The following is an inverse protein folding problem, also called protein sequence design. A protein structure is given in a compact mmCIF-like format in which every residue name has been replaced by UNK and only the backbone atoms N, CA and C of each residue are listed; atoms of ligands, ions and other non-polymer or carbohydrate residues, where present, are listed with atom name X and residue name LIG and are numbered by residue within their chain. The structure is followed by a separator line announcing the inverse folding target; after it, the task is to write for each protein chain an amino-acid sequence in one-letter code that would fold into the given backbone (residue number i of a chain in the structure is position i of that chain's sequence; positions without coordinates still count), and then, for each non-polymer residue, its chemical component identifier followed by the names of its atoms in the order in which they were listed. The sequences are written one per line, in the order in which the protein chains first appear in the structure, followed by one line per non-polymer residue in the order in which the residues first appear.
data_IF_070297677816
#
_entry.id   IF_070297677816
#
_cell.length_a   1.000
_cell.length_b   1.000
_cell.length_c   1.000
_cell.angle_alpha   90.00
_cell.angle_beta   90.00
_cell.angle_gamma   90.00
#
_symmetry.space_group_name_H-M   'P 1'
#
loop_
_entity.id
_entity.type
_entity.pdbx_description
1 polymer ?
#
# COMPACT_ATOMS: atom_id res chain seq x y z
N UNK A 1 16.26 -16.30 -16.18
CA UNK A 1 15.79 -15.27 -15.67
C UNK A 1 14.05 -15.29 -15.39
N UNK A 2 13.52 -15.91 -14.37
CA UNK A 2 12.26 -15.99 -13.93
C UNK A 2 11.13 -14.75 -14.13
N UNK A 3 10.91 -15.22 -15.61
CA UNK A 3 9.69 -14.11 -15.37
C UNK A 3 8.37 -14.11 -15.00
N UNK A 4 8.21 -14.74 -13.41
CA UNK A 4 6.97 -15.74 -12.59
C UNK A 4 6.69 -13.68 -12.34
N UNK A 5 5.14 -13.95 -12.60
CA UNK A 5 4.57 -12.77 -11.75
C UNK A 5 5.18 -13.08 -10.13
N UNK A 6 5.02 -12.06 -9.00
CA UNK A 6 4.93 -12.16 -7.98
C UNK A 6 3.53 -11.73 -7.23
N UNK A 7 3.34 -12.54 -5.89
CA UNK A 7 2.21 -12.15 -5.31
C UNK A 7 2.89 -11.25 -4.05
N UNK A 8 2.07 -9.80 -4.09
CA UNK A 8 2.80 -9.23 -3.60
C UNK A 8 1.58 -8.49 -1.84
N UNK A 9 1.65 -8.96 -0.92
CA UNK A 9 0.72 -8.35 -0.11
C UNK A 9 1.12 -7.37 0.77
N UNK A 10 0.00 -6.35 0.61
CA UNK A 10 -0.23 -4.85 1.28
C UNK A 10 -0.98 -5.06 2.27
N UNK A 11 -0.47 -4.82 3.39
CA UNK A 11 -1.37 -4.50 4.53
C UNK A 11 -1.81 -3.33 4.98
N UNK A 12 -2.92 -2.81 5.21
CA UNK A 12 -3.07 -1.14 6.09
C UNK A 12 -3.63 -1.44 7.34
N UNK A 13 -2.48 -1.13 8.24
CA UNK A 13 -2.62 -0.87 9.84
C UNK A 13 -3.83 -0.39 10.27
N UNK A 14 -4.29 1.03 9.40
CA UNK A 14 -5.56 1.61 9.65
C UNK A 14 -6.64 1.01 9.41
N UNK A 15 -6.82 0.12 8.62
CA UNK A 15 -8.33 -0.71 8.23
C UNK A 15 -8.14 -2.25 8.63
N UNK A 16 -7.15 -1.99 8.95
CA UNK A 16 -6.83 -3.87 9.17
C UNK A 16 -6.67 -4.54 8.06
N UNK A 17 -6.90 -4.59 7.05
CA UNK A 17 -7.26 -4.47 5.52
C UNK A 17 -5.86 -5.27 4.90
N UNK A 18 -6.39 -6.46 4.52
CA UNK A 18 -5.39 -7.02 3.15
C UNK A 18 -5.09 -7.00 1.87
N UNK A 19 -4.83 -6.75 0.76
CA UNK A 19 -4.78 -7.03 -0.62
C UNK A 19 -3.94 -7.37 -0.67
N UNK A 20 -4.19 -8.45 -1.62
CA UNK A 20 -2.76 -9.29 -2.44
C UNK A 20 -2.73 -8.27 -4.38
N UNK A 21 -1.73 -8.30 -5.04
CA UNK A 21 -1.12 -7.83 -5.88
C UNK A 21 -0.16 -8.79 -6.57
N UNK A 22 -0.81 -8.93 -8.14
CA UNK A 22 -0.37 -9.61 -8.66
C UNK A 22 0.70 -8.63 -9.03
N UNK A 23 2.32 -8.65 -9.01
CA UNK A 23 2.86 -7.27 -9.97
C UNK A 23 4.24 -8.74 -10.77
N UNK A 24 4.71 -8.17 -12.11
CA UNK A 24 5.53 -8.30 -12.51
C UNK A 24 7.02 -7.47 -11.94
N UNK A 25 8.41 -7.96 -11.38
CA UNK A 25 9.62 -6.94 -11.29
C UNK A 25 9.77 -6.13 -12.11
N UNK A 26 9.28 -6.10 -13.35
CA UNK A 26 9.85 -5.06 -14.23
C UNK A 26 8.96 -4.09 -14.08
N UNK A 27 7.04 -4.06 -13.35
CA UNK A 27 6.31 -3.26 -13.67
C UNK A 27 6.37 -2.30 -12.39
N UNK A 28 5.79 -1.15 -13.58
CA UNK A 28 6.17 -0.26 -12.87
C UNK A 28 4.55 -0.14 -11.26
N UNK A 29 4.82 0.96 -10.30
CA UNK A 29 4.15 0.49 -9.55
C UNK A 29 2.92 1.56 -9.35
N UNK A 30 1.66 0.91 -9.46
CA UNK A 30 0.25 1.41 -9.73
C UNK A 30 -0.14 2.11 -8.50
N UNK A 31 0.13 3.32 -8.17
CA UNK A 31 -0.62 3.32 -7.07
C UNK A 31 -1.82 4.31 -6.82
N UNK A 32 -1.94 4.06 -8.07
CA UNK A 32 -4.00 4.85 -8.05
C UNK A 32 -4.62 3.25 -7.94
N UNK A 33 -4.48 2.19 -8.31
CA UNK A 33 -5.10 0.95 -8.04
C UNK A 33 -4.76 0.40 -6.78
N UNK A 34 -3.33 0.69 -6.02
CA UNK A 34 -3.06 0.16 -4.27
C UNK A 34 -4.51 1.14 -3.92
N UNK A 35 -3.93 2.41 -3.66
CA UNK A 35 -5.10 3.57 -3.43
C UNK A 35 -6.83 3.11 -3.45
N UNK A 36 -7.17 2.50 -4.87
CA UNK A 36 -8.41 2.34 -5.08
C UNK A 36 -8.67 0.94 -4.09
N UNK A 37 -8.07 0.25 -4.03
CA UNK A 37 -8.15 -1.01 -2.96
C UNK A 37 -8.52 -0.86 -1.39
N UNK A 38 -7.45 0.26 -1.25
CA UNK A 38 -8.10 0.33 0.44
C UNK A 38 -8.62 1.42 0.54
N UNK A 39 -9.01 2.38 -0.37
CA UNK A 39 -10.09 3.36 -0.10
C UNK A 39 -9.29 4.80 0.06
N UNK A 40 -7.98 4.92 0.40
CA UNK A 40 -7.08 6.05 0.47
C UNK A 40 -6.79 7.06 -1.04
N UNK A 41 -6.43 8.24 -0.57
CA UNK A 41 -6.72 8.90 -1.62
C UNK A 41 -5.44 8.71 -1.96
N UNK A 42 -4.67 8.52 -3.21
CA UNK A 42 -3.65 8.30 -3.88
C UNK A 42 -2.38 9.09 -3.79
N UNK A 43 -2.88 9.97 -3.74
CA UNK A 43 -2.12 11.22 -3.23
C UNK A 43 -1.00 10.99 -2.41
N UNK A 44 -1.46 10.14 -0.98
CA UNK A 44 -0.77 10.29 0.16
C UNK A 44 -0.82 8.52 0.34
N UNK A 45 -0.55 7.93 -0.53
CA UNK A 45 -0.46 6.82 -0.13
C UNK A 45 1.62 6.75 0.11
N UNK A 46 1.60 5.67 0.90
CA UNK A 46 3.15 5.15 1.41
C UNK A 46 2.94 3.85 1.54
N UNK A 47 4.09 3.51 1.25
CA UNK A 47 4.50 2.09 1.18
C UNK A 47 5.84 2.01 2.42
N UNK A 48 5.64 1.12 3.50
CA UNK A 48 6.49 1.16 4.74
C UNK A 48 6.91 2.29 5.04
N UNK A 49 5.37 3.63 5.06
CA UNK A 49 6.44 4.52 5.38
C UNK A 49 6.78 5.74 4.07
N UNK A 50 7.42 5.01 3.34
CA UNK A 50 8.14 5.99 2.12
C UNK A 50 6.80 6.27 1.20
N UNK A 51 7.32 7.61 1.04
CA UNK A 51 7.09 8.22 -0.36
C UNK A 51 7.30 7.55 -1.18
N UNK A 52 6.35 7.02 -2.20
CA UNK A 52 6.88 6.91 -3.44
C UNK A 52 6.85 7.68 -4.39
N UNK A 53 7.45 8.34 -5.39
CA UNK A 53 7.89 9.54 -6.39
C UNK A 53 6.39 8.60 -7.44
N UNK A 54 5.59 9.74 -7.62
CA UNK A 54 4.37 9.89 -8.14
C UNK A 54 4.47 10.95 -9.61
N UNK A 55 4.58 9.93 -10.78
CA UNK A 55 4.25 10.64 -12.52
C UNK A 55 3.01 11.60 -12.33
N UNK A 56 2.59 12.03 -13.29
CA UNK A 56 1.28 12.70 -13.44
C UNK A 56 0.58 11.51 -13.38
N UNK A 57 0.50 10.58 -13.81
CA UNK A 57 -0.60 9.61 -14.01
C UNK A 57 -0.82 8.67 -12.12
N UNK A 58 -0.08 9.16 -11.38
CA UNK A 58 -0.21 8.26 -10.12
C UNK A 58 0.76 7.14 -10.14
N UNK A 59 1.38 6.49 -11.26
CA UNK A 59 2.32 5.65 -11.53
C UNK A 59 3.52 6.24 -11.24
N UNK A 60 4.38 5.51 -10.33
CA UNK A 60 5.77 5.96 -10.34
C UNK A 60 6.80 5.77 -11.57
N UNK A 61 6.98 6.74 -12.63
CA UNK A 61 7.61 6.50 -13.76
C UNK A 61 9.00 6.16 -13.52
N UNK A 62 9.93 5.79 -12.59
CA UNK A 62 10.90 5.51 -12.02
C UNK A 62 11.37 4.20 -11.60
N UNK A 63 9.93 4.09 -10.42
CA UNK A 63 10.47 2.71 -9.39
C UNK A 63 9.93 1.79 -9.74
N UNK A 64 10.42 0.60 -10.39
CA UNK A 64 9.29 -0.66 -10.42
C UNK A 64 9.57 -1.63 -9.06
N UNK A 65 8.73 -2.42 -9.08
CA UNK A 65 8.63 -3.59 -7.83
C UNK A 65 10.19 -4.05 -7.63
N UNK A 66 10.39 -4.69 -8.43
CA UNK A 66 12.24 -4.68 -8.08
C UNK A 66 12.92 -3.83 -7.55
N UNK A 67 12.98 -3.21 -8.07
CA UNK A 67 13.75 -1.52 -7.13
C UNK A 67 13.40 -1.28 -5.76
N UNK A 68 11.99 -0.97 -5.45
CA UNK A 68 11.37 -1.01 -4.53
C UNK A 68 11.94 -2.28 -3.45
N UNK A 69 11.29 -3.23 -3.73
CA UNK A 69 11.24 -4.95 -3.15
C UNK A 69 12.85 -4.54 -2.86
N UNK A 70 13.76 -4.25 -3.47
CA UNK A 70 15.48 -4.72 -3.18
C UNK A 70 15.66 -3.23 -2.18
N UNK A 71 15.09 -2.09 -2.32
CA UNK A 71 15.59 -1.00 -1.36
C UNK A 71 15.07 -1.64 -0.39
N UNK A 72 13.82 -1.93 -0.08
CA UNK A 72 13.20 -2.27 1.43
C UNK A 72 14.12 -3.75 1.84
N UNK A 73 14.65 -4.80 1.06
CA UNK A 73 15.24 -5.66 1.66
C UNK A 73 16.62 -5.06 2.22
N UNK A 74 17.27 -4.36 1.74
CA UNK A 74 18.20 -3.45 1.45
C UNK A 74 18.32 -2.86 3.24
N UNK A 75 16.90 -2.35 3.46
CA UNK A 75 16.79 -1.69 4.93
C UNK A 75 16.43 -2.70 5.91
N UNK A 76 16.14 -3.94 5.72
CA UNK A 76 15.44 -4.99 6.46
C UNK A 76 13.95 -4.35 6.40
N UNK A 77 13.39 -3.73 5.83
CA UNK A 77 12.03 -3.84 5.92
C UNK A 77 11.15 -4.50 4.90
N UNK A 78 9.57 -4.84 5.28
CA UNK A 78 9.02 -6.08 4.76
C UNK A 78 8.86 -5.73 3.09
N UNK A 79 8.91 -6.84 2.51
CA UNK A 79 8.84 -7.03 1.31
C UNK A 79 7.67 -7.43 0.39
N UNK A 80 6.31 -7.68 0.93
CA UNK A 80 5.43 -8.54 0.48
C UNK A 80 4.94 -9.79 0.61
N UNK A 81 6.24 -10.56 0.23
CA UNK A 81 6.25 -12.45 0.39
C UNK A 81 5.83 -13.03 1.16
N UNK A 82 5.21 -12.83 2.16
CA UNK A 82 4.49 -13.00 2.91
C UNK A 82 3.32 -12.10 3.99
N UNK A 83 2.40 -12.66 4.55
CA UNK A 83 1.23 -12.31 5.56
C UNK A 83 2.30 -10.89 6.58
N UNK A 84 3.32 -12.05 7.06
CA UNK A 84 4.00 -11.78 8.36
C UNK A 84 5.17 -10.16 7.69
N UNK A 85 5.28 -10.49 6.39
CA UNK A 85 6.09 -9.61 5.52
C UNK A 85 5.48 -8.72 4.87
N UNK A 86 4.13 -8.42 4.84
CA UNK A 86 3.55 -7.55 3.99
C UNK A 86 3.59 -5.71 3.68
N UNK A 87 3.87 -5.46 3.02
CA UNK A 87 4.31 -3.85 2.81
C UNK A 87 3.07 -3.80 3.17
N UNK A 88 3.52 -2.38 4.36
CA UNK A 88 2.67 -1.09 5.21
C UNK A 88 1.98 0.08 3.75
N UNK A 89 0.74 -0.31 3.83
CA UNK A 89 -0.04 0.20 2.84
C UNK A 89 -0.50 1.63 4.12
N UNK A 90 0.12 2.91 4.16
CA UNK A 90 -0.47 3.68 4.87
C UNK A 90 -1.24 5.35 3.63
N UNK A 91 -1.78 5.77 4.07
CA UNK A 91 -2.19 6.94 3.28
C UNK A 91 -3.51 7.70 3.93
N UNK A 92 -4.01 9.33 3.76
CA UNK A 92 -5.27 10.00 3.66
C UNK A 92 -6.10 9.31 3.94
N UNK A 93 -7.43 9.35 4.34
CA UNK A 93 -8.60 9.04 3.83
C UNK A 93 -9.12 9.25 2.32
N UNK A 94 -9.19 9.16 1.40
CA UNK A 94 -10.30 9.69 0.87
C UNK A 94 -11.89 10.16 1.63
N UNK A 95 -12.54 11.74 1.22
CA UNK A 95 -13.61 12.02 2.43
C UNK A 95 -14.57 11.28 1.96
N UNK A 96 -15.01 10.31 1.15
CA UNK A 96 -15.92 8.96 0.58
C UNK A 96 -15.63 8.10 1.53
N UNK A 97 -14.30 7.55 2.23
CA UNK A 97 -14.08 6.73 3.12
C UNK A 97 -14.30 7.13 4.40
N UNK A 98 -14.37 8.51 4.74
CA UNK A 98 -14.56 9.21 5.91
C UNK A 98 -15.66 8.62 6.66
N UNK A 99 -16.63 8.31 5.73
CA UNK A 99 -18.43 7.91 6.45
C UNK A 99 -18.19 7.00 6.94
N UNK A 100 -17.12 5.83 7.19
CA UNK A 100 -17.49 4.63 7.80
C UNK A 100 -16.82 4.62 9.05
N UNK A 101 -15.83 5.79 9.22
CA UNK A 101 -14.57 5.91 10.08
C UNK A 101 -14.84 6.88 11.70
N UNK A 102 -15.81 7.46 10.85
CA UNK A 102 -16.82 8.51 12.11
C UNK A 102 -17.72 7.71 13.06
N UNK A 103 -18.05 6.47 12.52
CA UNK A 103 -18.73 5.65 13.82
C UNK A 103 -18.21 4.86 14.57
N UNK A 104 -17.04 5.07 15.03
CA UNK A 104 -16.25 3.99 15.97
C UNK A 104 -15.14 5.00 16.97
N UNK A 105 -15.93 5.67 17.37
CA UNK A 105 -15.62 6.67 18.15
C UNK A 105 -16.73 6.95 19.56
N UNK A 106 -17.20 6.34 19.62
CA UNK A 106 -19.17 6.76 20.72
C UNK A 106 -18.58 5.06 21.54
N UNK A 107 -18.06 4.67 22.14
CA UNK A 107 -18.01 4.07 23.43
C UNK A 107 -18.67 5.04 24.09
N UNK A 108 -19.87 5.35 24.23
CA UNK A 108 -20.76 5.89 25.53
C UNK A 108 -21.01 5.06 26.45
N UNK A 109 -19.67 5.04 27.64
CA UNK A 109 -20.34 4.53 29.08
C UNK A 109 -21.43 5.76 29.63
N UNK A 110 -21.80 5.39 30.40
CA UNK A 110 -22.22 6.23 31.81
C UNK A 110 -22.40 4.77 32.39
N UNK A 111 -22.11 4.89 33.91
CA UNK A 111 -22.36 4.10 34.79
C UNK A 111 -23.78 3.46 34.99
#
# INVERSE_FOLDING_TARGET
MSKNPREIKLLCPSLSKVANIIAWDENKIDLGSIAKAFGIEPSTVKLNGHFISRGVDLISCSVTWKSLISFFSSKGLSTGNNLRDALLVTGNFSKLANKRMLLSFSFFFPF
#
